data_IF_753284236471
#
_entry.id   IF_753284236471
#
_cell.length_a   1.000
_cell.length_b   1.000
_cell.length_c   1.000
_cell.angle_alpha   90.00
_cell.angle_beta   90.00
_cell.angle_gamma   90.00
#
_symmetry.space_group_name_H-M   'P 1'
#
loop_
_entity.id
_entity.type
_entity.pdbx_description
1 polymer ?
#
# COMPACT_ATOMS: atom_id res chain seq x y z
N UNK A 1 -9.91 26.34 -12.40
CA UNK A 1 -8.52 25.39 -12.05
C UNK A 1 -7.50 24.93 -11.44
N UNK A 2 -8.21 24.43 -10.28
CA UNK A 2 -7.04 24.07 -9.12
C UNK A 2 -5.65 23.53 -9.29
N UNK A 3 -4.52 24.50 -9.16
CA UNK A 3 -2.91 23.66 -9.51
C UNK A 3 -3.15 22.54 -8.64
N UNK A 4 -3.09 21.40 -9.25
CA UNK A 4 -2.74 19.90 -8.76
C UNK A 4 -0.96 19.55 -8.53
N UNK A 5 -0.20 20.53 -8.72
CA UNK A 5 1.10 20.55 -8.47
C UNK A 5 1.87 20.16 -7.15
N UNK A 6 1.17 20.54 -6.32
CA UNK A 6 1.91 20.46 -5.03
C UNK A 6 1.82 18.92 -4.49
N UNK A 7 2.58 18.61 -3.38
CA UNK A 7 3.00 17.10 -3.15
C UNK A 7 1.82 16.33 -2.06
N UNK A 8 0.75 17.24 -1.83
CA UNK A 8 -0.46 16.86 -1.27
C UNK A 8 -1.18 15.80 -2.39
N UNK A 9 -1.17 16.86 -3.76
CA UNK A 9 -1.79 16.09 -4.75
C UNK A 9 -1.77 14.92 -5.35
N UNK A 10 -0.06 14.77 -5.58
CA UNK A 10 -0.11 13.35 -5.55
C UNK A 10 0.09 11.95 -4.55
N UNK A 11 0.10 12.73 -3.37
CA UNK A 11 -0.77 11.08 -2.25
C UNK A 11 -2.08 11.04 -2.56
N UNK A 12 -3.20 12.41 -2.73
CA UNK A 12 -4.75 12.33 -3.21
C UNK A 12 -4.42 10.91 -4.25
N UNK A 13 -3.61 11.17 -5.51
CA UNK A 13 -4.11 10.43 -6.65
C UNK A 13 -3.62 9.29 -6.51
N UNK A 14 -2.31 9.04 -5.20
CA UNK A 14 -2.08 7.59 -5.12
C UNK A 14 -3.23 6.51 -4.23
N UNK A 15 -3.49 7.53 -3.13
CA UNK A 15 -4.86 6.42 -2.86
C UNK A 15 -5.60 6.14 -3.36
N UNK A 16 -6.07 6.84 -4.71
CA UNK A 16 -7.16 7.04 -5.27
C UNK A 16 -7.09 5.48 -6.02
N UNK A 17 -5.68 5.30 -6.84
CA UNK A 17 -5.33 4.24 -7.25
C UNK A 17 -4.94 3.45 -6.60
N UNK A 18 -4.43 2.88 -5.65
CA UNK A 18 -4.98 1.96 -4.23
C UNK A 18 -6.64 1.79 -4.20
N UNK A 19 -7.57 2.52 -3.88
CA UNK A 19 -8.91 2.03 -3.76
C UNK A 19 -9.30 1.68 -4.58
N UNK A 20 -8.85 2.52 -6.07
CA UNK A 20 -9.85 1.42 -7.71
C UNK A 20 -9.00 0.34 -7.45
N UNK A 21 -7.49 -0.23 -7.49
CA UNK A 21 -7.07 -1.66 -7.15
C UNK A 21 -7.87 -2.61 -6.27
N UNK A 22 -7.55 -2.20 -5.01
CA UNK A 22 -8.50 -2.94 -4.30
C UNK A 22 -10.21 -3.58 -3.90
N UNK A 23 -10.91 -2.16 -4.92
CA UNK A 23 -12.03 -2.71 -5.12
C UNK A 23 -12.24 -3.55 -6.78
N UNK A 24 -11.20 -3.79 -7.79
CA UNK A 24 -10.90 -4.83 -8.65
C UNK A 24 -10.54 -5.97 -7.55
N UNK A 25 -9.97 -6.43 -6.75
CA UNK A 25 -10.53 -7.60 -5.95
C UNK A 25 -11.65 -7.85 -5.30
N UNK A 26 -12.23 -7.19 -5.22
CA UNK A 26 -13.63 -7.68 -4.30
C UNK A 26 -14.94 -8.39 -5.64
N UNK A 27 -14.79 -8.21 -6.57
CA UNK A 27 -15.60 -8.99 -7.37
C UNK A 27 -15.03 -10.41 -7.73
N UNK A 28 -13.63 -10.93 -7.63
CA UNK A 28 -13.13 -12.10 -7.87
C UNK A 28 -13.25 -12.32 -6.54
N UNK A 29 -13.03 -11.83 -5.41
CA UNK A 29 -13.60 -12.62 -4.29
C UNK A 29 -14.34 -13.50 -3.86
N UNK A 30 -15.82 -11.95 -4.17
CA UNK A 30 -17.20 -12.36 -4.28
C UNK A 30 -17.27 -13.69 -5.05
N UNK A 31 -17.11 -14.00 -6.16
CA UNK A 31 -17.23 -14.89 -7.05
C UNK A 31 -16.50 -16.32 -6.59
N UNK A 32 -16.38 -16.65 -5.48
CA UNK A 32 -15.46 -17.47 -4.40
C UNK A 32 -16.09 -17.54 -3.48
N UNK A 33 -17.12 -16.92 -2.89
CA UNK A 33 -17.70 -16.91 -1.70
C UNK A 33 -17.19 -15.70 -0.65
N UNK A 34 -16.16 -14.82 -1.20
CA UNK A 34 -15.31 -14.28 -0.13
C UNK A 34 -16.29 -12.84 -0.24
N UNK A 35 -17.14 -12.37 1.31
CA UNK A 35 -17.24 -11.13 1.28
C UNK A 35 -16.08 -10.45 1.48
N UNK A 36 -16.15 -9.16 0.87
CA UNK A 36 -15.43 -7.95 0.71
C UNK A 36 -15.65 -6.69 1.58
N UNK A 37 -14.93 -5.97 2.62
CA UNK A 37 -15.46 -5.13 3.21
C UNK A 37 -14.36 -3.74 2.96
N UNK A 38 -14.05 -2.64 2.01
CA UNK A 38 -13.17 -1.61 1.99
C UNK A 38 -13.72 -0.59 2.53
N UNK A 39 -12.92 0.29 3.54
CA UNK A 39 -13.32 1.25 3.75
C UNK A 39 -12.16 2.51 3.54
N UNK A 40 -12.28 3.85 3.32
CA UNK A 40 -11.35 4.55 2.94
C UNK A 40 -10.85 5.32 4.18
N UNK A 41 -9.52 6.12 4.09
CA UNK A 41 -9.64 7.21 5.66
C UNK A 41 -10.89 7.18 6.45
N UNK A 42 -11.51 8.58 5.73
CA UNK A 42 -13.06 9.20 6.03
C UNK A 42 -14.16 8.10 6.30
N UNK A 43 -13.88 6.81 5.78
CA UNK A 43 -14.95 6.10 6.06
C UNK A 43 -14.56 5.19 7.61
N UNK A 44 -13.25 5.01 7.79
CA UNK A 44 -12.50 4.40 8.82
C UNK A 44 -12.58 5.56 10.28
N UNK A 45 -12.71 6.59 9.78
CA UNK A 45 -13.11 7.37 10.70
C UNK A 45 -14.35 7.46 11.42
N UNK A 46 -14.87 7.71 10.44
CA UNK A 46 -16.37 7.62 10.61
C UNK A 46 -17.07 6.30 11.84
N UNK A 47 -16.71 5.12 11.45
CA UNK A 47 -16.92 3.77 12.00
C UNK A 47 -16.39 3.78 12.95
N UNK A 48 -15.12 3.84 13.45
CA UNK A 48 -14.37 3.97 14.41
C UNK A 48 -14.48 4.91 15.41
N UNK A 49 -15.23 5.98 15.01
CA UNK A 49 -15.85 7.28 15.84
C UNK A 49 -14.64 8.47 16.48
N UNK A 50 -13.38 7.69 15.58
CA UNK A 50 -12.23 8.55 15.86
C UNK A 50 -11.68 9.77 14.97
N UNK A 51 -11.22 10.98 15.59
CA UNK A 51 -11.52 11.76 14.18
C UNK A 51 -9.70 11.93 14.28
N UNK A 52 -8.98 11.55 15.02
CA UNK A 52 -7.51 10.92 15.18
C UNK A 52 -6.96 9.97 14.65
N UNK A 53 -7.68 9.05 13.92
CA UNK A 53 -7.26 7.69 13.11
C UNK A 53 -6.76 8.15 11.83
N UNK A 54 -5.89 9.23 11.46
CA UNK A 54 -5.29 9.40 10.30
C UNK A 54 -3.59 8.89 10.18
N UNK A 55 -3.70 7.47 10.34
CA UNK A 55 -2.75 6.72 9.77
C UNK A 55 -2.92 5.26 9.32
N UNK A 56 -3.92 5.01 8.80
CA UNK A 56 -4.44 3.84 7.48
C UNK A 56 -5.30 4.45 7.04
N UNK A 57 -5.22 4.43 5.33
CA UNK A 57 -5.75 4.91 4.34
C UNK A 57 -6.89 4.44 3.85
N UNK A 58 -6.86 2.57 3.94
CA UNK A 58 -7.45 1.75 3.50
C UNK A 58 -7.73 0.42 4.71
N UNK A 59 -8.88 0.36 5.26
CA UNK A 59 -8.82 -0.81 5.62
C UNK A 59 -10.01 -1.98 4.86
N UNK A 60 -9.53 -3.06 4.34
CA UNK A 60 -9.77 -3.90 3.75
C UNK A 60 -10.12 -5.54 4.36
N UNK A 61 -11.25 -5.52 4.72
CA UNK A 61 -11.61 -6.70 5.54
C UNK A 61 -12.17 -7.66 4.65
N UNK A 62 -11.66 -8.75 4.35
CA UNK A 62 -12.44 -10.34 3.97
C UNK A 62 -12.94 -11.64 5.32
N UNK A 63 -13.95 -11.23 5.07
CA UNK A 63 -15.19 -12.00 5.77
C UNK A 63 -15.57 -13.50 4.71
N UNK A 64 -14.88 -14.29 5.89
CA UNK A 64 -14.84 -15.79 5.25
C UNK A 64 -14.30 -16.73 6.39
N UNK A 65 -14.43 -17.93 6.56
CA UNK A 65 -14.22 -18.89 7.70
C UNK A 65 -12.95 -18.54 8.11
N UNK A 66 -11.56 -18.53 7.83
CA UNK A 66 -10.47 -17.59 8.25
C UNK A 66 -10.52 -16.08 8.10
N UNK A 67 -11.41 -15.21 8.78
CA UNK A 67 -11.45 -13.47 8.64
C UNK A 67 -10.12 -13.45 8.29
N UNK A 68 -9.44 -12.35 7.13
CA UNK A 68 -8.52 -11.15 7.28
C UNK A 68 -8.47 -10.08 6.90
N UNK A 69 -8.43 -9.42 8.07
CA UNK A 69 -7.92 -7.91 7.74
C UNK A 69 -6.49 -7.26 7.41
N UNK A 70 -6.57 -6.38 6.54
CA UNK A 70 -5.50 -5.60 6.24
C UNK A 70 -5.64 -4.30 6.24
N UNK A 71 -4.86 -3.71 7.13
CA UNK A 71 -4.77 -1.95 7.26
C UNK A 71 -3.55 -1.65 6.70
N UNK A 72 -3.65 -0.82 5.29
CA UNK A 72 -3.06 -0.05 4.85
C UNK A 72 -2.54 1.39 4.92
N UNK A 73 -1.27 1.72 4.58
CA UNK A 73 -1.25 2.80 4.91
C UNK A 73 -0.12 3.65 3.15
N UNK A 74 -0.63 4.67 2.67
CA UNK A 74 0.27 4.53 1.55
C UNK A 74 0.73 5.98 1.50
N UNK A 75 2.24 6.29 1.32
CA UNK A 75 3.23 6.91 1.33
C UNK A 75 4.04 7.04 -0.26
N UNK A 76 3.58 7.91 -1.28
CA UNK A 76 4.14 8.39 -2.38
C UNK A 76 4.83 9.65 -2.30
N UNK A 77 6.05 9.13 -1.55
CA UNK A 77 6.86 10.55 -1.54
C UNK A 77 8.10 10.16 -1.18
N UNK A 78 9.10 11.33 -1.37
CA UNK A 78 10.74 11.28 -1.22
C UNK A 78 11.37 10.56 0.03
N UNK A 79 10.57 10.74 0.94
CA UNK A 79 11.02 10.56 2.29
C UNK A 79 9.92 10.19 3.36
N UNK A 80 9.87 9.23 4.04
CA UNK A 80 9.66 8.55 5.27
C UNK A 80 10.23 8.65 6.50
N UNK A 81 9.75 9.14 7.05
CA UNK A 81 10.25 9.35 8.77
C UNK A 81 9.68 8.43 9.36
N UNK A 82 10.56 8.22 10.95
CA UNK A 82 9.51 7.20 11.73
C UNK A 82 8.37 7.56 12.42
N UNK A 83 8.09 9.03 12.67
CA UNK A 83 6.86 9.83 13.06
C UNK A 83 5.74 8.94 12.52
N UNK A 84 5.72 9.50 11.21
CA UNK A 84 4.70 8.28 10.23
C UNK A 84 4.25 7.07 10.47
N UNK A 85 5.54 6.18 10.98
CA UNK A 85 5.52 5.08 10.96
C UNK A 85 4.96 4.42 12.13
N UNK A 86 5.06 5.00 13.24
CA UNK A 86 4.67 5.01 15.02
C UNK A 86 3.02 5.75 14.42
N UNK A 87 3.22 6.22 13.96
CA UNK A 87 1.54 6.49 13.88
C UNK A 87 0.59 6.11 13.33
N UNK A 88 1.22 4.74 12.09
CA UNK A 88 0.40 3.74 11.25
C UNK A 88 0.12 3.19 12.30
N UNK A 89 1.42 2.70 13.11
CA UNK A 89 1.15 1.51 13.97
C UNK A 89 0.22 1.72 14.94
N UNK A 90 -0.02 2.62 15.42
CA UNK A 90 -0.66 3.28 16.67
C UNK A 90 -1.94 3.18 16.28
N UNK A 91 -2.60 3.35 14.92
CA UNK A 91 -3.58 3.65 14.33
C UNK A 91 -3.90 2.13 13.91
N UNK A 92 -3.35 1.50 13.57
CA UNK A 92 -3.28 0.21 13.42
C UNK A 92 -3.93 -0.54 14.54
N UNK A 93 -3.51 -0.27 16.20
CA UNK A 93 -3.77 -1.38 17.41
C UNK A 93 -4.93 -0.17 17.92
N UNK A 94 -4.92 1.27 17.63
CA UNK A 94 -6.55 1.58 17.67
C UNK A 94 -7.47 1.22 17.47
N UNK A 95 -7.93 1.05 15.97
CA UNK A 95 -8.78 0.26 15.32
C UNK A 95 -8.85 -1.21 15.74
N UNK A 96 -8.17 -1.67 16.03
CA UNK A 96 -8.09 -3.10 16.37
C UNK A 96 -8.99 -3.49 17.85
N UNK A 97 -8.15 -2.07 18.99
CA UNK A 97 -9.11 -1.93 20.19
C UNK A 97 -10.55 -1.86 20.07
N UNK A 98 -11.34 -1.61 18.88
CA UNK A 98 -12.57 -1.18 19.03
C UNK A 98 -13.01 -2.57 18.13
N UNK A 99 -12.48 -3.62 17.82
CA UNK A 99 -12.53 -4.50 17.35
C UNK A 99 -12.40 -6.02 18.21
N UNK A 100 -12.92 -5.89 19.39
CA UNK A 100 -12.49 -7.09 20.55
C UNK A 100 -12.60 -8.42 20.20
N UNK A 101 -13.72 -8.57 19.27
CA UNK A 101 -14.45 -9.73 19.30
C UNK A 101 -13.54 -10.34 17.92
N UNK A 102 -12.85 -9.42 17.27
CA UNK A 102 -12.29 -9.72 15.51
C UNK A 102 -10.98 -11.03 15.99
N UNK A 103 -11.64 -12.11 15.53
CA UNK A 103 -10.52 -13.42 15.58
C UNK A 103 -9.59 -13.97 14.62
N UNK A 104 -9.72 -12.86 13.22
CA UNK A 104 -9.12 -12.90 12.24
C UNK A 104 -7.48 -13.03 12.10
N UNK A 105 -7.03 -12.76 11.06
CA UNK A 105 -5.29 -12.75 10.91
C UNK A 105 -5.71 -10.94 10.24
N UNK A 106 -4.93 -10.52 10.97
CA UNK A 106 -4.50 -8.72 10.89
C UNK A 106 -2.86 -8.77 10.00
N UNK A 107 -3.39 -7.55 9.06
CA UNK A 107 -2.32 -7.71 7.91
C UNK A 107 -1.87 -6.43 7.68
N UNK A 108 -0.48 -5.84 7.95
CA UNK A 108 -0.59 -4.82 8.34
C UNK A 108 0.64 -3.95 7.06
N UNK A 109 -0.05 -2.99 6.21
CA UNK A 109 0.93 -2.70 4.84
C UNK A 109 0.99 -1.31 4.87
N UNK A 110 2.57 -1.46 5.10
CA UNK A 110 3.41 -0.05 4.29
C UNK A 110 3.55 -0.35 2.90
N UNK A 111 3.21 0.93 2.40
CA UNK A 111 3.18 0.76 1.02
C UNK A 111 3.90 2.22 0.47
N UNK A 112 4.80 2.06 0.28
CA UNK A 112 5.91 3.31 -0.35
C UNK A 112 6.76 3.48 -1.39
N UNK A 113 6.77 4.64 -1.87
CA UNK A 113 7.86 4.63 -2.78
C UNK A 113 9.32 4.83 -2.43
N UNK A 114 9.69 4.91 -1.46
CA UNK A 114 11.21 5.14 -0.96
C UNK A 114 11.22 4.35 0.02
N UNK A 115 12.63 3.80 0.50
CA UNK A 115 13.01 2.66 1.84
C UNK A 115 12.55 4.05 3.36
N UNK A 116 11.96 3.18 3.76
CA UNK A 116 11.52 4.08 5.19
C UNK A 116 13.23 4.15 6.03
N UNK A 117 13.35 4.83 6.54
CA UNK A 117 14.56 5.17 7.65
C UNK A 117 14.63 3.86 8.69
N UNK A 118 16.49 3.46 8.77
CA UNK A 118 16.76 2.58 9.25
C UNK A 118 15.55 2.08 10.95
N UNK A 119 15.24 3.55 11.52
CA UNK A 119 14.40 3.24 12.77
C UNK A 119 13.00 3.09 11.88
N UNK A 120 12.51 3.62 11.07
CA UNK A 120 11.09 3.48 10.82
C UNK A 120 10.95 1.75 10.03
N UNK A 121 11.86 1.91 9.16
CA UNK A 121 12.15 -0.22 8.98
C UNK A 121 11.96 -0.74 10.11
N UNK A 122 12.97 -0.93 11.38
CA UNK A 122 12.57 -1.65 12.32
C UNK A 122 11.40 -1.55 13.29
N UNK A 123 11.12 -0.02 13.42
CA UNK A 123 9.97 -0.05 13.97
C UNK A 123 8.47 -0.79 12.85
N UNK A 124 8.80 -0.92 12.05
CA UNK A 124 7.49 -1.93 10.70
C UNK A 124 7.89 -3.06 10.91
N UNK A 125 9.18 -3.15 11.23
CA UNK A 125 9.58 -4.78 11.38
C UNK A 125 9.00 -5.55 12.86
N UNK A 126 9.17 -4.43 14.06
CA UNK A 126 9.00 -4.92 15.28
C UNK A 126 7.39 -4.76 15.35
N UNK A 127 6.64 -3.89 14.23
CA UNK A 127 5.28 -3.84 14.31
C UNK A 127 4.74 -4.80 14.00
N UNK A 128 4.96 -6.07 12.90
CA UNK A 128 4.99 -7.00 12.29
C UNK A 128 4.33 -6.55 10.31
N UNK A 129 4.38 -5.43 10.45
CA UNK A 129 4.18 -4.80 9.27
C UNK A 129 4.40 -5.36 8.04
N UNK A 130 4.46 -5.60 6.99
CA UNK A 130 5.31 -6.01 5.34
C UNK A 130 5.37 -4.46 4.91
N UNK A 131 6.57 -4.66 4.15
CA UNK A 131 6.85 -3.10 3.52
C UNK A 131 6.43 -3.52 1.91
N UNK A 132 5.58 -2.58 0.95
CA UNK A 132 5.77 -2.68 -0.83
C UNK A 132 6.26 -1.77 -1.16
N UNK A 133 7.35 -1.49 -1.62
CA UNK A 133 8.16 -0.65 -2.12
C UNK A 133 8.54 -0.83 -3.62
N UNK A 134 8.10 0.06 -4.49
CA UNK A 134 9.11 0.90 -6.05
C UNK A 134 9.21 2.13 -5.89
N UNK A 135 9.87 2.37 -6.69
CA UNK A 135 10.28 3.54 -6.76
C UNK A 135 9.62 4.00 -8.94
N UNK A 136 9.51 3.21 -9.20
CA UNK A 136 9.26 2.92 -10.68
C UNK A 136 7.91 4.17 -11.17
N UNK A 137 6.63 3.65 -10.66
CA UNK A 137 5.10 4.62 -10.56
C UNK A 137 4.71 3.93 -9.78
N UNK A 138 3.23 5.27 -9.85
CA UNK A 138 2.42 4.94 -9.14
C UNK A 138 1.48 3.60 -9.11
N UNK A 139 1.03 3.18 -10.45
CA UNK A 139 0.45 2.69 -10.76
C UNK A 139 0.93 1.16 -10.60
N UNK A 140 2.69 1.20 -10.53
CA UNK A 140 3.29 -0.44 -10.73
C UNK A 140 3.26 -0.37 -8.85
N UNK A 141 3.38 0.41 -8.30
CA UNK A 141 3.13 0.26 -6.88
C UNK A 141 1.83 -0.44 -6.63
N UNK A 142 0.65 0.01 -7.24
CA UNK A 142 -0.78 -0.34 -6.53
C UNK A 142 -0.66 -1.77 -6.88
N UNK A 143 -0.44 -2.02 -8.37
CA UNK A 143 -0.13 -3.13 -8.76
C UNK A 143 0.14 -4.31 -8.01
N UNK A 144 1.50 -4.35 -7.69
CA UNK A 144 2.51 -5.10 -7.06
C UNK A 144 1.35 -5.13 -5.43
N UNK A 145 1.00 -4.12 -5.12
CA UNK A 145 0.60 -4.60 -3.61
C UNK A 145 -0.84 -5.27 -3.84
N UNK A 146 -1.74 -5.11 -4.41
CA UNK A 146 -2.36 -6.02 -5.06
C UNK A 146 -2.02 -7.65 -5.17
N UNK A 147 -1.42 -7.78 -6.07
CA UNK A 147 -0.73 -8.95 -6.63
C UNK A 147 -0.12 -9.34 -4.73
N UNK A 148 0.80 -9.05 -4.08
CA UNK A 148 0.96 -9.18 -2.76
C UNK A 148 -0.08 -9.53 -1.50
N UNK A 149 -1.30 -8.82 -1.88
CA UNK A 149 -2.15 -9.27 -1.32
C UNK A 149 -2.84 -10.65 -1.48
N UNK A 150 -2.89 -10.93 -2.74
CA UNK A 150 -3.67 -12.39 -3.38
C UNK A 150 -2.59 -13.45 -2.82
N UNK A 151 -1.10 -13.21 -3.38
CA UNK A 151 -0.41 -13.76 -2.51
C UNK A 151 -0.40 -14.52 -1.08
N UNK A 152 -0.64 -13.29 -0.28
CA UNK A 152 -0.65 -13.60 1.42
C UNK A 152 -2.09 -14.04 1.23
N UNK A 153 -3.23 -14.06 0.48
CA UNK A 153 -4.23 -15.22 0.53
C UNK A 153 -3.71 -16.64 0.35
N UNK A 154 -3.14 -16.72 -0.59
CA UNK A 154 -2.98 -18.23 -1.29
C UNK A 154 -3.29 -18.36 -2.06
N UNK A 155 -4.08 -17.40 -2.98
CA UNK A 155 -4.58 -17.27 -4.32
C UNK A 155 -4.14 -17.42 -5.33
N UNK A 156 -3.48 -18.25 -6.31
CA UNK A 156 -2.87 -18.08 -7.53
C UNK A 156 -3.87 -17.68 -8.28
N UNK A 157 -5.24 -18.07 -8.58
CA UNK A 157 -6.20 -17.86 -9.17
C UNK A 157 -6.48 -16.46 -9.80
N UNK A 158 -6.76 -15.86 -7.99
CA UNK A 158 -7.29 -14.02 -7.57
C UNK A 158 -6.01 -13.56 -8.42
N UNK A 159 -4.67 -13.87 -8.30
CA UNK A 159 -3.84 -12.79 -8.59
C UNK A 159 -3.92 -12.97 -9.99
N UNK A 160 -3.72 -14.12 -11.12
CA UNK A 160 -4.03 -14.35 -12.46
C UNK A 160 -5.19 -13.28 -12.53
N UNK A 161 -6.08 -13.52 -12.12
CA UNK A 161 -7.38 -12.65 -12.86
C UNK A 161 -7.45 -11.45 -12.62
N UNK A 162 -7.07 -10.86 -11.23
CA UNK A 162 -6.74 -9.46 -11.19
C UNK A 162 -5.58 -8.78 -12.05
N UNK A 163 -4.22 -9.46 -12.42
CA UNK A 163 -3.22 -9.28 -13.70
C UNK A 163 -3.70 -8.72 -14.69
N UNK A 164 -4.70 -10.09 -15.44
CA UNK A 164 -5.85 -9.87 -16.74
C UNK A 164 -6.15 -8.76 -16.50
N UNK A 165 -6.74 -7.86 -15.33
CA UNK A 165 -8.04 -7.24 -15.60
C UNK A 165 -7.25 -5.76 -15.34
N UNK A 166 -5.58 -5.99 -15.46
CA UNK A 166 -5.05 -4.14 -14.87
C UNK A 166 -4.46 -3.98 -16.54
N UNK A 167 -4.67 -4.21 -17.71
CA UNK A 167 -3.63 -3.67 -19.24
C UNK A 167 -3.58 -2.75 -19.26
N UNK A 168 -4.23 -1.70 -18.74
CA UNK A 168 -3.63 -0.49 -19.15
C UNK A 168 -3.42 0.86 -18.14
N UNK A 169 -3.19 0.27 -16.46
CA UNK A 169 -2.39 1.25 -15.80
C UNK A 169 -1.03 2.02 -16.28
N UNK A 170 -0.23 1.33 -17.12
CA UNK A 170 0.74 1.15 -17.29
C UNK A 170 1.22 2.17 -18.22
N UNK A 171 -0.12 2.45 -19.54
CA UNK A 171 0.54 3.53 -20.64
C UNK A 171 0.43 4.81 -20.81
N UNK A 172 0.17 5.42 -19.62
CA UNK A 172 -0.41 6.48 -19.61
C UNK A 172 0.63 7.83 -18.67
N UNK A 173 1.53 6.94 -17.53
CA UNK A 173 2.06 8.07 -16.85
C UNK A 173 3.55 8.34 -17.21
N UNK A 174 4.13 9.47 -17.82
CA UNK A 174 5.51 9.70 -18.02
C UNK A 174 5.95 9.28 -16.34
N UNK A 175 7.43 9.05 -16.90
CA UNK A 175 8.11 9.05 -15.49
C UNK A 175 8.65 10.42 -14.91
N UNK A 176 7.97 10.82 -13.87
CA UNK A 176 7.87 11.35 -12.86
C UNK A 176 9.67 11.69 -12.72
N UNK A 177 9.67 13.24 -13.71
CA UNK A 177 11.73 13.43 -13.22
C UNK A 177 11.90 13.79 -12.12
N UNK A 178 12.78 13.45 -11.82
CA UNK A 178 13.48 13.25 -10.26
C UNK A 178 13.41 15.21 -10.13
N UNK A 179 13.22 15.94 -8.65
CA UNK A 179 14.01 16.81 -8.86
C UNK A 179 15.37 17.43 -8.99
N UNK A 180 15.90 18.04 -9.79
CA UNK A 180 17.06 18.31 -9.96
C UNK A 180 17.75 19.17 -8.82
N UNK A 181 18.76 18.07 -8.45
CA UNK A 181 19.42 18.55 -7.03
C UNK A 181 21.16 19.46 -7.91
N UNK A 182 20.91 20.30 -8.40
CA UNK A 182 22.31 20.52 -8.39
C UNK A 182 23.21 20.08 -8.26
N UNK A 183 24.41 18.84 -8.96
CA UNK A 183 25.52 18.29 -8.43
C UNK A 183 25.96 17.39 -9.84
N UNK A 184 26.98 17.50 -10.40
CA UNK A 184 27.77 17.43 -11.45
C UNK A 184 27.63 16.07 -11.92
N UNK A 185 26.80 15.60 -13.20
CA UNK A 185 26.96 14.34 -14.17
C UNK A 185 28.12 13.70 -14.31
N UNK A 186 27.80 12.86 -13.56
CA UNK A 186 28.90 11.39 -13.73
C UNK A 186 27.78 10.80 -15.04
N UNK A 187 28.20 10.61 -16.15
CA UNK A 187 27.51 10.04 -17.54
C UNK A 187 27.46 8.38 -16.93
N UNK A 188 26.36 7.78 -16.72
CA UNK A 188 26.28 6.32 -16.84
C UNK A 188 25.94 5.89 -18.14
N UNK A 189 26.73 5.00 -18.51
CA UNK A 189 26.41 4.33 -20.11
C UNK A 189 24.93 3.55 -20.42
N UNK A 190 24.42 3.88 -21.55
CA UNK A 190 23.13 3.50 -21.99
C UNK A 190 22.19 2.26 -21.97
N UNK A 191 23.69 1.53 -21.00
CA UNK A 191 23.37 0.13 -21.76
C UNK A 191 23.15 -0.77 -20.04
N UNK A 192 22.83 -0.44 -19.03
CA UNK A 192 22.70 -1.12 -18.00
C UNK A 192 20.91 -0.73 -17.32
N UNK A 193 19.90 -1.62 -18.58
CA UNK A 193 18.80 -1.92 -17.97
C UNK A 193 19.30 -2.88 -17.68
N UNK A 194 19.31 -2.82 -16.01
CA UNK A 194 18.86 -4.12 -14.98
C UNK A 194 17.77 -4.52 -14.58
N UNK A 195 17.07 -5.35 -14.71
CA UNK A 195 15.54 -5.57 -13.95
C UNK A 195 15.25 -5.02 -12.54
N UNK A 196 14.97 -4.26 -12.41
CA UNK A 196 14.18 -4.04 -11.06
C UNK A 196 14.49 -4.89 -9.74
N UNK A 197 15.70 -4.29 -9.11
CA UNK A 197 15.11 -5.44 -7.61
C UNK A 197 14.08 -5.75 -7.25
N UNK A 198 13.20 -5.90 -7.31
CA UNK A 198 12.24 -5.81 -6.19
C UNK A 198 12.85 -7.06 -5.11
N UNK A 199 12.77 -5.46 -4.13
CA UNK A 199 12.95 -5.91 -2.89
C UNK A 199 11.35 -6.16 -2.11
N UNK A 200 11.19 -7.31 -2.12
CA UNK A 200 9.74 -7.52 -1.10
C UNK A 200 10.46 -8.04 0.28
N UNK A 201 10.64 -6.93 0.94
CA UNK A 201 11.21 -7.31 2.46
C UNK A 201 10.18 -8.32 3.06
N UNK A 202 10.07 -9.20 3.35
CA UNK A 202 9.12 -10.33 4.06
C UNK A 202 10.06 -10.32 5.51
N UNK A 203 9.72 -9.25 6.47
CA UNK A 203 10.46 -9.56 7.55
C UNK A 203 9.31 -10.41 8.65
N UNK A 204 9.53 -11.87 8.54
CA UNK A 204 9.22 -12.56 9.43
C UNK A 204 9.47 -12.50 11.00
N UNK A 205 9.04 -12.09 11.62
CA UNK A 205 8.71 -12.46 13.10
C UNK A 205 9.17 -13.40 13.13
N UNK A 206 10.44 -14.02 14.37
CA UNK A 206 10.17 -15.57 14.79
C UNK A 206 9.69 -15.37 16.07
#
# INVERSE_FOLDING_TARGET
MTDLSGTGAKGFVFEELMDQTLRKLVGPLASKGISARLLGEQQIRDEFGEQSLNGVDHFFLLENEEPVLFLLQEKWKFVTNQREVSQFLDCCARILARMPDFKGRVIRLWITRTQPTANGEKSLQEGGAYVVQTSTSMSFLAQMTGQFICELLGDRELCRDMIATMPDLLSGEKPLEAPKRGAEEKTIPANAIHPAKIKVCVVRSK
#
